data_IF_255096902242
#
_entry.id   IF_255096902242
#
_cell.length_a   1.000
_cell.length_b   1.000
_cell.length_c   1.000
_cell.angle_alpha   90.00
_cell.angle_beta   90.00
_cell.angle_gamma   90.00
#
_symmetry.space_group_name_H-M   'P 1'
#
loop_
_entity.id
_entity.type
_entity.pdbx_description
1 polymer ?
#
# COMPACT_ATOMS: atom_id res chain seq x y z
N UNK A 1 -17.64 9.24 -26.29
CA UNK A 1 -16.16 9.37 -26.60
C UNK A 1 -15.54 8.35 -26.09
N UNK A 2 -14.68 7.75 -27.63
CA UNK A 2 -13.15 7.04 -26.70
C UNK A 2 -12.08 7.45 -26.51
N UNK A 3 -11.22 7.01 -25.77
CA UNK A 3 -10.08 7.08 -25.38
C UNK A 3 -9.05 7.26 -26.71
N UNK A 4 -9.08 7.12 -27.86
CA UNK A 4 -9.16 7.17 -28.93
C UNK A 4 -8.82 8.28 -29.34
N UNK A 5 -9.93 9.31 -28.99
CA UNK A 5 -10.33 10.48 -29.63
C UNK A 5 -9.88 11.20 -28.79
N UNK A 6 -9.22 11.56 -27.57
CA UNK A 6 -8.65 12.61 -26.78
C UNK A 6 -7.44 12.26 -26.76
N UNK A 7 -6.55 11.25 -26.94
CA UNK A 7 -5.09 10.89 -27.30
C UNK A 7 -4.92 9.90 -28.36
N UNK A 8 -4.96 10.06 -29.78
CA UNK A 8 -4.66 9.13 -30.63
C UNK A 8 -3.36 8.34 -30.13
N UNK A 9 -3.66 7.22 -30.46
CA UNK A 9 -2.78 6.25 -30.07
C UNK A 9 -1.89 5.77 -28.69
N UNK A 10 -2.44 6.80 -27.94
CA UNK A 10 -1.53 5.92 -26.55
C UNK A 10 -2.21 4.87 -25.92
N UNK A 11 -1.08 3.75 -26.09
CA UNK A 11 -1.76 2.44 -24.97
C UNK A 11 -1.58 2.84 -23.90
N UNK A 12 -2.45 2.55 -22.89
CA UNK A 12 -1.94 2.09 -21.21
C UNK A 12 -0.96 2.22 -20.84
N UNK A 13 0.09 1.13 -21.79
CA UNK A 13 1.55 2.02 -20.86
C UNK A 13 2.45 3.25 -21.08
N UNK A 14 2.07 3.67 -22.27
CA UNK A 14 2.49 5.19 -22.60
C UNK A 14 2.28 6.12 -21.90
N UNK A 15 0.79 6.34 -21.40
CA UNK A 15 0.33 6.84 -20.51
C UNK A 15 0.56 6.79 -19.08
N UNK A 16 1.29 5.59 -18.68
CA UNK A 16 1.90 5.07 -16.82
C UNK A 16 3.01 6.08 -17.39
N UNK A 17 3.55 5.78 -18.56
CA UNK A 17 4.82 6.42 -18.89
C UNK A 17 4.29 8.18 -18.38
N UNK A 18 3.68 8.39 -19.12
CA UNK A 18 3.59 9.93 -19.21
C UNK A 18 3.49 10.68 -17.32
N UNK A 19 2.88 9.17 -16.95
CA UNK A 19 2.17 9.92 -15.47
C UNK A 19 3.49 9.90 -14.65
N UNK A 20 4.53 8.85 -15.01
CA UNK A 20 5.76 8.94 -14.17
C UNK A 20 7.02 10.09 -14.95
N UNK A 21 6.64 10.78 -15.95
CA UNK A 21 7.95 11.91 -16.45
C UNK A 21 7.42 13.14 -14.88
N UNK A 22 8.28 13.06 -14.00
CA UNK A 22 8.45 14.07 -13.41
C UNK A 22 9.85 14.63 -13.39
N UNK A 23 10.41 15.73 -12.14
CA UNK A 23 11.41 16.12 -12.08
C UNK A 23 12.20 15.91 -10.54
N UNK A 24 11.19 15.16 -9.71
CA UNK A 24 11.76 14.74 -8.64
C UNK A 24 11.61 12.85 -8.37
N UNK A 25 12.35 12.02 -7.71
CA UNK A 25 12.22 11.04 -7.97
C UNK A 25 11.75 10.31 -7.44
N UNK A 26 10.82 8.52 -7.92
CA UNK A 26 10.21 8.24 -7.70
C UNK A 26 10.46 7.36 -6.45
N UNK A 27 9.06 7.18 -5.91
CA UNK A 27 9.14 6.36 -4.30
C UNK A 27 9.45 4.98 -4.23
N UNK A 28 10.31 4.55 -3.53
CA UNK A 28 10.76 3.02 -3.67
C UNK A 28 10.16 2.31 -3.21
N UNK A 29 9.06 1.88 -4.23
CA UNK A 29 7.80 0.91 -4.23
C UNK A 29 8.44 -0.32 -3.05
N UNK A 30 9.70 -0.75 -3.69
CA UNK A 30 10.17 -2.28 -2.88
C UNK A 30 10.02 -2.09 -1.32
N UNK A 31 10.68 -1.22 -0.95
CA UNK A 31 11.47 -0.77 -0.03
C UNK A 31 9.80 -0.84 0.59
N UNK A 32 8.76 -0.13 0.95
CA UNK A 32 7.48 0.04 1.08
C UNK A 32 6.92 -0.83 1.13
N UNK A 33 6.92 -1.69 0.32
CA UNK A 33 6.19 -2.82 0.29
C UNK A 33 6.95 -3.72 1.37
N UNK A 34 7.79 -4.12 1.42
CA UNK A 34 8.99 -4.87 2.38
C UNK A 34 8.49 -4.32 3.89
N UNK A 35 8.13 -2.99 3.95
CA UNK A 35 7.75 -2.47 5.54
C UNK A 35 6.15 -2.56 5.50
N UNK A 36 5.51 -2.86 4.54
CA UNK A 36 3.55 -2.71 4.85
C UNK A 36 4.22 -4.42 5.38
N UNK A 37 4.73 -5.55 4.67
CA UNK A 37 4.57 -6.99 4.84
C UNK A 37 5.29 -7.34 6.02
N UNK A 38 4.27 -7.81 7.26
CA UNK A 38 5.14 -8.05 8.30
C UNK A 38 6.03 -9.16 8.13
N UNK A 39 6.04 -10.38 7.48
CA UNK A 39 7.24 -10.98 6.74
C UNK A 39 8.49 -10.54 6.44
N UNK A 40 8.42 -9.77 5.89
CA UNK A 40 9.65 -8.80 4.84
C UNK A 40 10.27 -7.89 6.03
N UNK A 41 10.06 -7.91 7.36
CA UNK A 41 10.55 -7.55 8.68
C UNK A 41 12.35 -8.12 8.62
N UNK A 42 13.27 -7.25 9.07
CA UNK A 42 14.32 -7.65 9.36
C UNK A 42 14.64 -8.64 10.51
N UNK A 43 13.20 -8.26 10.96
CA UNK A 43 13.67 -9.72 12.45
C UNK A 43 13.32 -11.23 12.11
N UNK A 44 12.80 -11.35 10.80
CA UNK A 44 12.78 -12.61 10.30
C UNK A 44 13.76 -12.89 9.51
N UNK A 45 14.88 -12.33 9.00
CA UNK A 45 16.08 -12.67 8.41
C UNK A 45 17.13 -13.30 9.21
N UNK A 46 17.30 -14.36 8.91
CA UNK A 46 18.31 -15.43 10.02
C UNK A 46 20.06 -14.64 9.57
N UNK A 47 20.07 -14.05 8.72
CA UNK A 47 21.35 -13.85 8.46
C UNK A 47 21.97 -12.73 9.40
N UNK A 48 20.62 -11.81 9.31
CA UNK A 48 20.79 -10.85 10.42
C UNK A 48 20.78 -11.06 11.99
N UNK A 49 19.93 -11.87 12.02
CA UNK A 49 19.54 -12.43 13.67
C UNK A 49 19.47 -13.78 13.39
N UNK A 50 21.09 -14.24 13.29
CA UNK A 50 20.83 -15.63 13.95
C UNK A 50 20.27 -16.32 15.13
N UNK A 51 20.22 -17.54 15.22
CA UNK A 51 19.40 -18.83 16.16
C UNK A 51 20.58 -18.73 17.25
N UNK A 52 20.32 -19.13 17.87
CA UNK A 52 21.41 -18.82 19.40
C UNK A 52 22.21 -20.41 19.66
N UNK A 53 23.63 -20.33 19.33
CA UNK A 53 24.06 -21.30 19.70
C UNK A 53 24.38 -21.70 21.31
N UNK A 54 23.68 -22.66 22.15
CA UNK A 54 24.17 -22.52 23.63
C UNK A 54 24.59 -24.29 23.38
N UNK A 55 25.28 -24.43 24.25
CA UNK A 55 26.62 -25.65 25.00
C UNK A 55 25.52 -26.36 26.17
N UNK A 56 24.71 -27.09 25.84
CA UNK A 56 23.73 -27.37 27.15
C UNK A 56 24.42 -28.46 27.94
N UNK A 57 25.50 -29.27 27.50
CA UNK A 57 26.24 -30.15 28.48
C UNK A 57 27.80 -29.51 28.19
N UNK A 58 28.68 -28.62 29.54
CA UNK A 58 29.99 -28.21 29.75
C UNK A 58 30.37 -29.49 30.56
N UNK A 59 31.51 -29.82 30.41
CA UNK A 59 32.05 -30.49 31.30
C UNK A 59 32.94 -29.57 31.89
N UNK A 60 32.97 -29.53 33.40
CA UNK A 60 33.42 -28.97 34.69
C UNK A 60 34.39 -29.13 35.07
N UNK A 61 35.81 -28.74 35.54
CA UNK A 61 36.57 -29.05 36.77
C UNK A 61 35.80 -29.08 38.27
N UNK A 62 36.44 -29.90 38.98
CA UNK A 62 36.29 -29.99 40.70
C UNK A 62 36.17 -28.68 40.64
N UNK A 63 36.64 -27.44 40.57
CA UNK A 63 36.37 -26.40 40.91
C UNK A 63 35.05 -25.28 40.34
N UNK A 64 34.32 -25.77 39.29
CA UNK A 64 32.96 -25.84 38.76
C UNK A 64 33.56 -24.74 37.24
N UNK A 65 34.74 -24.82 36.98
CA UNK A 65 35.28 -24.13 35.75
C UNK A 65 34.91 -25.08 34.80
N UNK A 66 34.73 -24.09 33.57
CA UNK A 66 34.19 -25.12 32.23
C UNK A 66 35.42 -24.92 31.46
N UNK A 67 36.02 -26.31 31.40
CA UNK A 67 36.92 -27.22 30.79
C UNK A 67 36.77 -27.49 29.19
N UNK A 68 35.47 -28.17 28.86
CA UNK A 68 35.36 -28.29 27.20
C UNK A 68 34.07 -27.82 27.25
N UNK A 69 33.23 -26.75 26.39
CA UNK A 69 32.05 -26.68 25.71
C UNK A 69 31.57 -27.57 24.80
N UNK A 70 30.47 -28.61 25.70
CA UNK A 70 30.20 -29.87 24.70
C UNK A 70 29.47 -29.83 23.29
N UNK A 71 28.91 -31.12 23.03
CA UNK A 71 27.91 -30.16 21.34
C UNK A 71 27.53 -29.09 21.31
N UNK A 72 27.54 -28.32 20.41
CA UNK A 72 26.38 -26.90 20.46
C UNK A 72 25.50 -27.56 19.71
N UNK A 73 24.05 -26.81 20.55
CA UNK A 73 23.25 -27.40 20.23
C UNK A 73 22.38 -25.65 19.51
N UNK A 74 22.09 -25.41 18.10
CA UNK A 74 21.41 -24.47 17.89
C UNK A 74 20.06 -24.65 18.24
N UNK A 75 19.38 -23.24 19.48
CA UNK A 75 17.82 -22.59 19.49
C UNK A 75 17.49 -21.80 18.67
N UNK A 76 16.37 -21.97 18.22
CA UNK A 76 15.75 -21.30 17.24
C UNK A 76 15.19 -19.77 18.43
N UNK A 77 15.73 -18.25 17.73
CA UNK A 77 14.91 -17.47 18.14
C UNK A 77 13.39 -17.60 18.26
N UNK A 78 12.56 -16.65 18.93
CA UNK A 78 11.27 -16.45 18.70
C UNK A 78 11.58 -14.99 18.06
N UNK A 79 10.39 -14.87 16.89
CA UNK A 79 10.84 -13.87 15.98
C UNK A 79 8.90 -13.49 15.77
N UNK A 80 8.79 -12.06 16.65
CA UNK A 80 7.71 -11.73 16.70
C UNK A 80 7.43 -10.40 15.71
N UNK A 81 6.63 -10.36 14.48
CA UNK A 81 6.08 -9.12 14.11
C UNK A 81 5.40 -8.54 13.47
N UNK A 82 5.25 -7.37 13.45
CA UNK A 82 4.44 -6.13 14.31
C UNK A 82 3.45 -5.52 13.13
N UNK A 83 2.51 -5.56 13.07
CA UNK A 83 1.75 -4.58 11.71
C UNK A 83 1.23 -3.04 12.18
N UNK A 84 2.70 -2.66 13.10
CA UNK A 84 2.19 -1.35 13.62
C UNK A 84 1.43 -0.58 12.01
N UNK A 85 2.53 -0.40 11.42
CA UNK A 85 2.82 0.44 9.84
C UNK A 85 0.96 -0.01 9.23
N UNK A 86 0.61 -1.05 9.11
CA UNK A 86 -0.18 -1.69 8.60
C UNK A 86 -1.91 -1.08 9.12
N UNK A 87 -1.58 -0.76 10.82
CA UNK A 87 -2.91 -0.55 11.94
C UNK A 87 -2.47 1.38 11.65
N UNK A 88 -1.35 1.87 11.43
CA UNK A 88 -1.27 3.27 11.75
C UNK A 88 -2.27 3.95 10.24
N UNK A 89 -1.78 2.96 9.19
CA UNK A 89 -2.44 3.51 7.72
C UNK A 89 -3.93 3.08 8.14
N UNK A 90 -4.35 1.91 8.41
CA UNK A 90 -6.01 1.92 8.48
C UNK A 90 -6.20 3.11 9.34
N UNK A 91 -6.25 3.70 10.34
CA UNK A 91 -6.65 4.32 11.43
C UNK A 91 -6.30 5.67 10.51
N UNK A 92 -5.33 6.02 9.94
CA UNK A 92 -5.19 7.20 9.33
C UNK A 92 -6.27 7.61 8.43
N UNK A 93 -6.43 6.71 7.39
CA UNK A 93 -7.51 6.67 6.19
C UNK A 93 -8.51 6.71 6.90
N UNK A 94 -9.34 5.70 8.29
CA UNK A 94 -10.58 5.68 8.85
C UNK A 94 -10.70 7.38 9.59
N UNK A 95 -9.55 8.25 10.25
CA UNK A 95 -9.59 9.23 10.38
C UNK A 95 -10.22 10.63 9.34
N UNK A 96 -9.45 10.29 8.42
CA UNK A 96 -9.48 11.19 7.04
C UNK A 96 -11.37 11.06 6.06
N UNK A 97 -11.34 9.76 6.11
CA UNK A 97 -12.60 9.55 5.61
C UNK A 97 -13.75 9.44 7.00
N UNK A 98 -13.72 9.89 7.78
CA UNK A 98 -15.02 9.37 9.16
C UNK A 98 -16.17 10.20 8.81
N UNK A 99 -15.88 11.67 8.49
CA UNK A 99 -16.96 12.38 7.29
C UNK A 99 -16.74 11.95 5.70
N UNK A 100 -18.29 11.51 4.98
CA UNK A 100 -17.96 11.86 3.63
C UNK A 100 -17.58 13.38 3.46
N UNK A 101 -16.42 13.35 1.93
CA UNK A 101 -15.92 14.49 1.34
C UNK A 101 -16.70 14.78 0.74
N UNK A 102 -17.57 16.48 1.07
CA UNK A 102 -18.22 16.92 0.68
C UNK A 102 -18.06 18.08 -0.28
N UNK A 103 -18.26 18.09 -1.75
CA UNK A 103 -17.97 18.69 -2.41
C UNK A 103 -18.47 20.08 -2.73
N UNK A 104 -18.21 21.44 -2.28
CA UNK A 104 -18.83 22.61 -2.58
C UNK A 104 -18.56 23.16 -3.68
N UNK A 105 -19.54 23.66 -4.38
CA UNK A 105 -20.04 24.54 -5.56
C UNK A 105 -20.78 25.79 -5.28
N UNK A 106 -20.15 27.18 -6.08
CA UNK A 106 -21.06 28.08 -5.88
C UNK A 106 -21.68 28.40 -7.40
N UNK A 107 -22.74 27.40 -7.64
CA UNK A 107 -23.30 27.43 -8.92
C UNK A 107 -24.37 28.78 -9.00
N UNK A 108 -24.30 29.65 -9.96
CA UNK A 108 -25.48 30.47 -10.22
C UNK A 108 -26.59 30.44 -11.28
N UNK A 109 -25.85 29.73 -12.60
CA UNK A 109 -26.82 30.26 -13.68
C UNK A 109 -27.47 28.12 -13.30
N UNK A 110 -28.31 27.87 -14.48
CA UNK A 110 -29.21 26.73 -14.66
C UNK A 110 -28.35 25.90 -14.89
N UNK A 111 -27.20 26.29 -15.81
CA UNK A 111 -26.47 25.04 -16.83
C UNK A 111 -25.49 24.60 -15.65
N UNK A 112 -24.92 25.49 -14.84
CA UNK A 112 -23.74 24.76 -13.62
C UNK A 112 -24.60 24.03 -13.08
N UNK A 113 -26.13 24.28 -12.34
CA UNK A 113 -26.17 23.48 -11.61
C UNK A 113 -26.63 21.86 -12.33
N UNK A 114 -26.90 21.90 -13.64
CA UNK A 114 -26.91 20.97 -13.90
C UNK A 114 -25.63 19.88 -14.52
N UNK A 115 -24.34 20.25 -14.43
CA UNK A 115 -23.33 20.06 -14.99
C UNK A 115 -23.08 19.86 -13.23
N UNK A 116 -22.95 19.92 -12.44
CA UNK A 116 -22.59 19.44 -10.97
C UNK A 116 -23.38 18.10 -10.46
N UNK A 117 -24.85 17.85 -11.01
CA UNK A 117 -25.90 16.96 -10.39
C UNK A 117 -25.34 16.04 -11.91
N UNK A 118 -25.10 15.95 -12.90
CA UNK A 118 -24.63 14.95 -13.36
C UNK A 118 -23.51 14.72 -12.89
N UNK A 119 -22.31 15.93 -12.28
CA UNK A 119 -20.91 15.23 -11.88
C UNK A 119 -20.85 14.78 -10.42
N UNK A 120 -22.02 15.02 -9.67
CA UNK A 120 -22.77 13.84 -8.83
C UNK A 120 -23.08 12.60 -8.94
N UNK A 121 -23.75 12.46 -9.68
CA UNK A 121 -24.07 11.79 -10.36
C UNK A 121 -23.06 10.44 -10.45
N UNK A 122 -21.92 10.31 -11.42
CA UNK A 122 -20.97 9.99 -12.27
C UNK A 122 -20.24 9.32 -11.23
N UNK A 123 -19.65 10.29 -9.79
CA UNK A 123 -19.20 10.14 -8.59
C UNK A 123 -19.77 9.03 -7.68
N UNK A 124 -20.91 9.49 -7.66
CA UNK A 124 -21.82 7.85 -6.99
C UNK A 124 -21.47 6.57 -7.72
N UNK A 125 -22.19 6.65 -9.19
CA UNK A 125 -21.97 5.67 -9.90
C UNK A 125 -20.43 4.67 -9.79
N UNK A 126 -19.95 5.71 -9.68
CA UNK A 126 -18.10 4.85 -9.99
C UNK A 126 -17.90 4.92 -8.17
N UNK A 127 -18.39 4.92 -7.16
CA UNK A 127 -18.19 4.70 -5.61
C UNK A 127 -16.94 5.36 -5.35
N UNK A 128 -17.53 6.57 -5.48
CA UNK A 128 -15.86 7.52 -5.52
C UNK A 128 -15.32 7.19 -3.87
N UNK A 129 -16.31 7.46 -2.70
CA UNK A 129 -16.05 7.27 -1.79
C UNK A 129 -14.86 6.47 -1.27
N UNK A 130 -15.52 4.92 -1.99
CA UNK A 130 -14.37 3.63 -1.74
C UNK A 130 -13.33 3.58 -2.50
N UNK A 131 -13.36 4.40 -3.78
CA UNK A 131 -11.94 4.84 -4.92
C UNK A 131 -11.18 5.64 -3.66
N UNK A 132 -12.20 6.84 -3.16
CA UNK A 132 -10.91 7.53 -2.16
C UNK A 132 -10.09 7.07 -1.09
N UNK A 133 -11.09 5.97 -0.47
CA UNK A 133 -10.17 5.28 0.72
C UNK A 133 -9.40 4.51 0.48
N UNK A 134 -9.22 4.17 -1.29
CA UNK A 134 -8.16 2.95 -1.44
C UNK A 134 -7.24 4.01 -1.83
N UNK A 135 -7.24 5.21 -2.52
CA UNK A 135 -6.15 5.66 -2.53
C UNK A 135 -5.28 6.87 -1.80
N UNK A 136 -5.92 6.51 -0.80
CA UNK A 136 -5.68 7.42 0.29
C UNK A 136 -4.48 6.03 1.47
N UNK A 137 -5.27 5.12 1.08
CA UNK A 137 -4.41 3.97 1.66
C UNK A 137 -2.98 3.86 0.77
N UNK A 138 -3.24 3.64 -0.47
CA UNK A 138 -2.20 4.15 -1.34
C UNK A 138 -1.09 5.18 -1.03
N UNK A 139 -1.45 6.15 -0.88
CA UNK A 139 -0.25 7.15 -0.49
C UNK A 139 0.11 7.12 0.69
N UNK A 140 -0.74 7.00 1.99
CA UNK A 140 -0.04 6.48 3.33
C UNK A 140 0.58 5.30 3.18
N UNK A 141 0.77 4.32 1.98
CA UNK A 141 1.31 3.22 2.10
C UNK A 141 2.74 3.22 1.22
N UNK A 142 3.17 3.89 -0.33
CA UNK A 142 3.32 4.50 -0.63
C UNK A 142 4.02 5.91 -1.43
N UNK A 143 3.40 6.73 -0.31
CA UNK A 143 3.34 8.08 -0.30
C UNK A 143 3.25 8.59 -1.40
N UNK A 144 2.57 8.66 -2.29
CA UNK A 144 2.05 8.92 -3.47
C UNK A 144 1.21 7.97 -4.23
N UNK A 145 0.35 8.81 -5.08
CA UNK A 145 -1.03 7.57 -5.42
C UNK A 145 -1.55 8.18 -7.13
N UNK A 146 -1.54 8.13 -8.41
CA UNK A 146 -1.76 8.29 -9.18
C UNK A 146 -3.58 7.46 -10.00
N UNK A 147 -4.20 8.44 -10.20
CA UNK A 147 -5.32 7.72 -11.03
C UNK A 147 -5.73 8.15 -12.48
N UNK A 148 -6.22 7.20 -13.25
CA UNK A 148 -5.97 6.85 -14.45
C UNK A 148 -7.68 6.97 -14.62
N UNK A 149 -8.28 7.81 -14.91
CA UNK A 149 -10.18 8.08 -15.60
C UNK A 149 -10.19 7.76 -16.99
N UNK A 150 -10.73 6.76 -17.34
CA UNK A 150 -11.35 6.50 -19.16
C UNK A 150 -12.45 6.32 -18.71
N UNK A 151 -13.36 6.45 -20.27
CA UNK A 151 -14.49 5.79 -20.33
C UNK A 151 -14.81 4.56 -20.52
N UNK A 152 -16.07 3.52 -20.02
CA UNK A 152 -15.94 2.95 -20.67
C UNK A 152 -17.63 2.32 -20.92
N UNK A 153 -17.80 1.64 -22.20
CA UNK A 153 -19.10 1.21 -22.38
C UNK A 153 -19.96 0.53 -21.53
N UNK A 154 -20.79 0.91 -21.73
CA UNK A 154 -21.72 0.40 -20.48
C UNK A 154 -21.89 -1.34 -20.35
N UNK A 155 -22.14 -2.00 -21.60
CA UNK A 155 -22.11 -3.18 -21.76
C UNK A 155 -21.01 -4.01 -21.31
N UNK A 156 -20.06 -3.67 -21.21
CA UNK A 156 -18.38 -4.11 -20.56
C UNK A 156 -18.53 -3.57 -19.23
N UNK A 157 -19.08 -3.33 -18.21
CA UNK A 157 -19.35 -3.25 -17.03
C UNK A 157 -19.77 -3.94 -16.44
N UNK A 158 -20.62 -5.21 -16.79
CA UNK A 158 -20.65 -6.43 -15.89
C UNK A 158 -19.79 -7.17 -16.22
N UNK A 159 -18.58 -7.25 -16.61
CA UNK A 159 -17.36 -8.38 -16.47
C UNK A 159 -16.84 -7.44 -15.59
N UNK A 160 -16.38 -5.99 -15.35
CA UNK A 160 -15.71 -5.51 -13.99
C UNK A 160 -16.66 -5.20 -12.50
N UNK A 161 -16.75 -7.22 -12.08
CA UNK A 161 -16.97 -7.63 -11.08
C UNK A 161 -16.48 -6.90 -10.04
N UNK A 162 -16.87 -5.49 -9.42
CA UNK A 162 -16.38 -4.65 -8.44
C UNK A 162 -16.92 -5.64 -7.37
#
# INVERSE_FOLDING_TARGET
MKVEEIVPGATPGTLIANLKLRPYPLPDVAKMKKRLDVKGHSVFNTALREDKTIYPDPKKDENGKVIDKGEPKTERVNRIGFALQKLIIKRATSFLFGNPVELDYNAESDEEKALISCLEEMLEDNKEEYINKQIARKVFSFTEAAEYWFTVDAESLDDFHF
#
